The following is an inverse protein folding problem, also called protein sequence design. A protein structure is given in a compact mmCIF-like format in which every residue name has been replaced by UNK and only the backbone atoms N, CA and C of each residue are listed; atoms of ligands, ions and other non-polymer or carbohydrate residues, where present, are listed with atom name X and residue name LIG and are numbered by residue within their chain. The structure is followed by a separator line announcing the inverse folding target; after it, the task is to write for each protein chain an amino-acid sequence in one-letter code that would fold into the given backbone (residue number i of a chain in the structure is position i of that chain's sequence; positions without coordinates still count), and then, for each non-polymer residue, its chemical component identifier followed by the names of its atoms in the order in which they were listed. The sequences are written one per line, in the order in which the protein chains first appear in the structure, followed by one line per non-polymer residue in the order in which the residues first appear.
data_IF_100655223816
#
_entry.id   IF_100655223816
#
_cell.length_a   1.000
_cell.length_b   1.000
_cell.length_c   1.000
_cell.angle_alpha   90.00
_cell.angle_beta   90.00
_cell.angle_gamma   90.00
#
_symmetry.space_group_name_H-M   'P 1'
#
loop_
_entity.id
_entity.type
_entity.pdbx_description
1 polymer ?
#
# COMPACT_ATOMS: atom_id res chain seq x y z
N UNK A 1 -31.35 10.77 -10.05
CA UNK A 1 -30.13 10.58 -10.63
C UNK A 1 -29.55 12.29 -9.73
N UNK A 2 -29.08 12.21 -8.51
CA UNK A 2 -28.22 13.19 -7.88
C UNK A 2 -27.12 13.04 -8.29
N UNK A 3 -26.47 14.18 -9.31
CA UNK A 3 -25.40 14.90 -9.40
C UNK A 3 -24.73 15.23 -8.12
N UNK A 4 -24.07 14.89 -7.13
CA UNK A 4 -23.59 15.66 -5.76
C UNK A 4 -22.53 16.60 -6.83
N UNK A 5 -23.38 18.05 -6.42
CA UNK A 5 -21.78 19.14 -6.73
C UNK A 5 -20.79 19.08 -6.09
N UNK A 6 -19.76 18.58 -6.43
CA UNK A 6 -18.60 18.73 -5.77
C UNK A 6 -18.75 20.23 -5.34
N UNK A 7 -18.04 20.76 -4.05
CA UNK A 7 -18.50 21.97 -3.51
C UNK A 7 -16.69 22.21 -3.62
N UNK A 8 -17.14 23.53 -4.67
CA UNK A 8 -15.61 24.40 -4.89
C UNK A 8 -15.10 24.64 -3.94
N UNK A 9 -15.36 24.54 -2.92
CA UNK A 9 -14.52 25.08 -1.83
C UNK A 9 -13.88 24.17 -1.35
N UNK A 10 -12.44 24.90 -1.35
CA UNK A 10 -10.74 24.43 -1.12
C UNK A 10 -10.51 24.49 0.18
N UNK A 11 -10.37 23.41 1.31
CA UNK A 11 -9.91 23.20 2.33
C UNK A 11 -8.58 23.18 2.80
N UNK A 12 -8.02 23.51 3.96
CA UNK A 12 -6.74 23.45 4.18
C UNK A 12 -6.18 22.06 4.11
N UNK A 13 -6.54 20.88 4.33
CA UNK A 13 -6.40 19.58 4.17
C UNK A 13 -6.18 19.34 2.33
N UNK A 14 -7.08 19.68 1.37
CA UNK A 14 -6.67 19.77 0.24
C UNK A 14 -5.69 20.45 -0.79
N UNK A 15 -5.10 21.73 0.62
CA UNK A 15 -3.61 22.57 0.68
C UNK A 15 -2.64 21.63 0.66
N UNK A 16 -2.86 20.92 1.72
CA UNK A 16 -1.56 19.81 2.33
C UNK A 16 -1.76 18.91 0.99
N UNK A 17 -2.25 18.25 0.38
CA UNK A 17 -2.07 17.39 -0.56
C UNK A 17 -0.94 17.84 -1.91
N UNK A 18 -1.24 19.35 -2.18
CA UNK A 18 -0.34 19.88 -2.97
C UNK A 18 1.19 20.00 -2.43
N UNK A 19 1.38 20.40 -1.61
CA UNK A 19 2.55 20.81 -0.74
C UNK A 19 3.15 18.77 -0.20
N UNK A 20 2.19 18.38 0.23
CA UNK A 20 2.87 16.68 0.31
C UNK A 20 3.54 16.18 -0.89
N UNK A 21 2.83 16.13 -2.20
CA UNK A 21 2.72 16.06 -3.32
C UNK A 21 4.59 16.30 -3.84
N UNK A 22 4.75 17.60 -3.57
CA UNK A 22 6.28 18.47 -3.53
C UNK A 22 7.29 17.75 -2.58
N UNK A 23 6.67 17.74 -1.34
CA UNK A 23 7.75 16.60 -0.59
C UNK A 23 8.10 15.44 -0.96
N UNK A 24 6.97 14.55 -1.73
CA UNK A 24 7.25 13.15 -1.78
C UNK A 24 7.79 13.08 -3.09
N UNK A 25 7.21 14.01 -4.10
CA UNK A 25 8.81 14.10 -5.59
C UNK A 25 9.96 14.49 -5.34
N UNK A 26 10.19 15.92 -4.55
CA UNK A 26 11.48 15.89 -3.91
C UNK A 26 12.36 14.76 -2.96
N UNK A 27 11.64 13.97 -2.27
CA UNK A 27 12.13 13.16 -1.28
C UNK A 27 13.00 11.69 -2.64
N UNK A 28 11.77 11.40 -3.11
CA UNK A 28 12.21 10.31 -4.11
C UNK A 28 13.31 10.56 -5.37
N UNK A 29 13.00 11.22 -5.80
CA UNK A 29 14.28 12.05 -6.53
C UNK A 29 15.56 11.79 -5.59
N UNK A 30 15.73 12.25 -4.55
CA UNK A 30 16.87 12.11 -3.56
C UNK A 30 17.06 10.93 -3.10
N UNK A 31 16.44 10.01 -3.13
CA UNK A 31 16.21 8.71 -2.82
C UNK A 31 17.04 8.04 -3.59
N UNK A 32 16.29 7.91 -4.86
CA UNK A 32 16.74 7.21 -5.83
C UNK A 32 18.38 8.17 -6.16
N UNK A 33 18.55 8.83 -6.11
CA UNK A 33 20.02 9.38 -6.37
C UNK A 33 20.79 8.94 -5.82
N UNK A 34 20.28 8.56 -4.17
CA UNK A 34 21.51 7.87 -3.35
C UNK A 34 20.85 6.28 -3.45
N UNK A 35 19.97 5.88 -4.02
CA UNK A 35 20.61 4.74 -3.87
C UNK A 35 21.70 3.91 -5.38
N UNK A 36 21.25 4.78 -6.00
CA UNK A 36 21.91 4.88 -7.67
C UNK A 36 23.82 4.88 -7.11
N UNK A 37 23.97 5.80 -6.48
CA UNK A 37 24.94 6.05 -5.64
C UNK A 37 25.71 4.84 -4.80
N UNK A 38 24.90 3.85 -3.97
CA UNK A 38 25.26 2.77 -3.35
C UNK A 38 24.95 1.65 -4.37
N UNK A 39 24.02 1.37 -5.43
CA UNK A 39 24.41 0.36 -5.97
C UNK A 39 25.68 0.34 -6.37
N UNK A 40 26.38 1.45 -7.50
CA UNK A 40 27.88 1.27 -7.76
C UNK A 40 28.61 0.52 -6.89
N UNK A 41 28.45 1.47 -5.49
CA UNK A 41 29.15 0.85 -4.92
C UNK A 41 29.19 -0.69 -4.26
N UNK A 42 27.84 -1.46 -4.26
CA UNK A 42 27.68 -2.50 -4.36
C UNK A 42 27.96 -3.90 -5.29
N UNK A 43 28.78 -3.43 -6.23
CA UNK A 43 29.30 -3.68 -7.40
C UNK A 43 28.32 -3.58 -8.59
N UNK A 44 27.94 -2.71 -9.03
CA UNK A 44 27.16 -2.26 -9.62
C UNK A 44 25.89 -3.05 -10.31
N UNK A 45 25.01 -3.27 -9.20
CA UNK A 45 24.07 -4.14 -9.08
C UNK A 45 22.82 -3.33 -9.63
N UNK A 46 21.94 -3.63 -10.48
CA UNK A 46 20.39 -2.91 -10.75
C UNK A 46 19.87 -2.48 -9.54
N UNK A 47 18.53 -1.51 -9.74
CA UNK A 47 18.04 -0.47 -9.06
C UNK A 47 16.90 -1.71 -8.04
N UNK A 48 16.64 -2.36 -8.94
CA UNK A 48 15.50 -3.72 -8.79
C UNK A 48 15.61 -4.80 -7.65
N UNK A 49 17.39 -4.81 -7.60
CA UNK A 49 18.09 -5.61 -6.86
C UNK A 49 18.37 -5.02 -5.29
N UNK A 50 17.94 -3.92 -5.13
CA UNK A 50 18.46 -3.35 -4.31
C UNK A 50 17.43 -3.54 -2.53
N UNK A 51 18.15 -3.51 -1.89
CA UNK A 51 17.24 -4.52 -0.40
C UNK A 51 16.04 -3.80 -0.05
N UNK A 52 16.24 -2.48 -0.43
CA UNK A 52 15.29 -1.76 -0.06
C UNK A 52 14.33 -1.17 -1.83
N UNK A 53 14.43 -1.68 -2.27
CA UNK A 53 13.88 -1.62 -3.22
C UNK A 53 12.02 -1.37 -3.40
N UNK A 54 11.29 -2.55 -2.44
CA UNK A 54 9.92 -1.96 -2.61
C UNK A 54 9.64 -0.80 -1.78
N UNK A 55 10.45 -0.51 -0.79
CA UNK A 55 10.03 0.89 0.09
C UNK A 55 10.31 1.90 -1.57
N UNK A 56 10.84 1.78 -2.35
CA UNK A 56 10.90 2.87 -3.17
C UNK A 56 9.72 3.04 -4.08
N UNK A 57 9.13 1.60 -4.36
CA UNK A 57 7.74 1.63 -4.91
C UNK A 57 6.77 2.07 -4.51
N UNK A 58 6.61 1.65 -2.74
CA UNK A 58 5.55 1.98 -1.83
C UNK A 58 5.40 3.78 -2.11
N UNK A 59 6.51 4.74 -2.14
CA UNK A 59 6.64 6.07 -2.07
C UNK A 59 6.72 6.84 -3.76
N UNK A 60 6.40 5.77 -4.60
CA UNK A 60 6.20 6.35 -6.19
C UNK A 60 4.63 5.98 -5.99
N UNK A 61 4.21 4.87 -5.86
CA UNK A 61 2.73 4.66 -5.58
C UNK A 61 1.90 5.70 -4.49
N UNK A 62 2.61 6.31 -3.28
CA UNK A 62 1.75 7.53 -2.70
C UNK A 62 2.12 8.83 -3.61
N UNK A 63 3.15 8.82 -3.91
CA UNK A 63 3.12 10.00 -5.36
C UNK A 63 2.13 10.05 -6.52
N UNK A 64 1.51 8.45 -6.69
CA UNK A 64 0.74 8.82 -7.80
C UNK A 64 -1.15 8.89 -7.15
N UNK A 65 -1.12 8.60 -5.85
CA UNK A 65 -2.24 8.36 -5.26
C UNK A 65 -2.50 10.07 -4.83
N UNK A 66 -1.50 10.69 -4.20
CA UNK A 66 -1.53 12.07 -3.80
C UNK A 66 -1.70 13.05 -5.46
N UNK A 67 -1.30 12.61 -6.42
CA UNK A 67 -1.26 13.74 -7.43
C UNK A 67 -2.64 13.08 -8.51
N UNK A 68 -3.00 11.80 -8.24
CA UNK A 68 -4.55 11.29 -8.48
C UNK A 68 -5.66 12.43 -8.04
N UNK A 69 -5.29 12.19 -6.66
CA UNK A 69 -6.42 13.02 -5.85
C UNK A 69 -6.47 14.43 -6.17
N UNK A 70 -5.37 15.05 -6.16
CA UNK A 70 -4.81 16.72 -6.64
C UNK A 70 -5.71 16.83 -8.09
N UNK A 71 -5.51 15.95 -9.13
CA UNK A 71 -6.30 16.34 -10.22
C UNK A 71 -7.74 16.01 -10.20
N UNK A 72 -8.20 14.98 -9.70
CA UNK A 72 -9.48 14.67 -9.26
C UNK A 72 -10.15 16.27 -8.77
N UNK A 73 -9.60 17.23 -8.50
CA UNK A 73 -10.05 18.66 -7.35
C UNK A 73 -9.84 19.38 -8.38
N UNK A 74 -10.47 19.73 -9.50
CA UNK A 74 -10.30 21.27 -10.49
C UNK A 74 -10.22 22.37 -9.76
N UNK A 75 -10.53 22.63 -8.27
CA UNK A 75 -10.75 23.78 -7.40
C UNK A 75 -9.02 24.09 -7.16
N UNK A 76 -8.72 22.77 -7.42
CA UNK A 76 -6.81 22.67 -6.99
C UNK A 76 -6.15 23.05 -8.17
N UNK A 77 -6.62 23.55 -9.22
CA UNK A 77 -5.68 24.06 -10.06
C UNK A 77 -5.23 25.31 -10.29
N UNK A 78 -5.34 26.47 -9.88
CA UNK A 78 -4.72 27.74 -9.55
C UNK A 78 -3.57 27.34 -8.35
N UNK A 79 -4.11 26.40 -7.60
CA UNK A 79 -2.38 26.35 -6.58
C UNK A 79 -1.55 25.40 -7.04
N UNK A 80 -2.16 24.46 -8.15
CA UNK A 80 -1.14 23.61 -8.62
C UNK A 80 -0.39 24.56 -9.54
N UNK A 81 -0.77 25.37 -10.65
CA UNK A 81 -0.29 26.79 -11.48
C UNK A 81 0.69 26.74 -10.88
N UNK A 82 0.76 27.60 -9.87
CA UNK A 82 1.38 28.53 -8.63
C UNK A 82 2.39 27.89 -8.25
N UNK A 83 2.39 26.52 -8.01
CA UNK A 83 3.55 25.52 -7.04
C UNK A 83 4.03 24.35 -7.69
N UNK A 84 3.21 24.12 -9.04
CA UNK A 84 4.45 22.93 -9.61
C UNK A 84 4.56 23.72 -10.99
N UNK A 85 6.04 23.59 -11.41
CA UNK A 85 6.32 24.12 -12.41
C UNK A 85 6.10 23.78 -13.52
N UNK A 86 5.28 24.36 -14.62
CA UNK A 86 4.59 23.75 -16.28
C UNK A 86 3.17 23.35 -15.02
N UNK A 87 2.60 24.04 -14.18
CA UNK A 87 1.05 23.64 -13.97
C UNK A 87 0.42 22.06 -13.80
N UNK A 88 -0.76 21.99 -14.37
CA UNK A 88 -1.05 21.24 -14.19
C UNK A 88 -1.13 20.01 -15.36
N UNK A 89 -0.43 20.60 -16.50
CA UNK A 89 -0.40 19.66 -17.55
C UNK A 89 1.08 19.15 -17.36
N UNK A 90 1.79 19.46 -16.76
CA UNK A 90 3.41 18.99 -16.38
C UNK A 90 2.92 18.20 -15.07
N UNK A 91 1.88 18.22 -14.21
CA UNK A 91 1.73 17.25 -13.59
C UNK A 91 0.63 16.16 -13.88
N UNK A 92 0.18 16.27 -15.00
CA UNK A 92 -0.16 15.09 -15.46
C UNK A 92 0.62 14.08 -16.11
N UNK A 93 1.44 14.61 -16.72
CA UNK A 93 2.75 14.34 -17.64
C UNK A 93 3.69 13.60 -17.27
N UNK A 94 4.21 14.43 -15.86
CA UNK A 94 4.62 13.28 -14.76
C UNK A 94 3.80 12.27 -14.03
N UNK A 95 2.73 12.49 -13.75
CA UNK A 95 2.52 11.14 -13.07
C UNK A 95 2.12 9.81 -14.19
N UNK A 96 1.49 10.32 -15.54
CA UNK A 96 1.20 9.16 -16.54
C UNK A 96 3.13 8.71 -16.52
N UNK A 97 4.07 9.34 -16.03
CA UNK A 97 5.35 8.32 -16.23
C UNK A 97 5.66 7.82 -14.88
N UNK A 98 4.95 8.22 -13.58
CA UNK A 98 5.49 7.71 -12.60
C UNK A 98 4.47 6.43 -12.17
N UNK A 99 3.29 6.37 -12.47
CA UNK A 99 2.20 5.23 -12.87
C UNK A 99 2.85 4.13 -13.66
N UNK A 100 3.66 4.65 -14.96
CA UNK A 100 4.35 3.48 -16.00
C UNK A 100 5.29 3.24 -15.54
N UNK A 101 6.35 3.54 -15.08
CA UNK A 101 7.00 3.22 -13.95
C UNK A 101 6.64 2.02 -13.13
N UNK A 102 5.66 2.39 -12.32
CA UNK A 102 4.93 1.88 -11.24
C UNK A 102 4.64 0.39 -11.79
N UNK A 103 3.97 0.29 -12.83
CA UNK A 103 3.31 -0.99 -13.75
C UNK A 103 4.31 -1.97 -14.34
N UNK A 104 5.42 -1.27 -14.54
CA UNK A 104 6.65 -2.02 -15.14
C UNK A 104 7.67 -3.01 -14.06
N UNK A 105 7.26 -2.20 -12.82
CA UNK A 105 8.63 -2.47 -11.91
C UNK A 105 7.78 -3.29 -10.48
N UNK A 106 6.52 -3.03 -10.53
CA UNK A 106 6.12 -3.87 -9.44
C UNK A 106 5.81 -5.05 -9.66
N UNK A 107 6.50 -6.29 -9.26
CA UNK A 107 6.38 -7.23 -9.07
C UNK A 107 4.87 -8.11 -9.18
N UNK A 108 4.90 -9.34 -9.59
CA UNK A 108 3.59 -10.08 -9.55
C UNK A 108 3.01 -10.11 -7.97
N UNK A 109 4.07 -10.38 -7.17
CA UNK A 109 3.92 -11.01 -5.77
C UNK A 109 3.07 -9.34 -5.62
N UNK A 110 3.33 -8.08 -5.75
CA UNK A 110 3.27 -7.13 -5.37
C UNK A 110 1.25 -6.37 -6.37
N UNK A 111 1.34 -7.05 -7.42
CA UNK A 111 0.31 -6.92 -8.24
C UNK A 111 -0.81 -7.98 -6.86
N UNK A 112 -1.85 -7.66 -6.19
CA UNK A 112 -2.79 -8.39 -5.80
C UNK A 112 -3.19 -10.03 -6.52
N UNK A 113 -2.17 -10.54 -5.57
CA UNK A 113 -2.69 -12.35 -5.41
C UNK A 113 -4.03 -12.80 -6.60
N UNK A 114 -3.74 -13.21 -7.58
CA UNK A 114 -4.62 -13.83 -8.83
C UNK A 114 -5.00 -14.89 -8.00
N UNK A 115 -5.72 -15.29 -7.75
CA UNK A 115 -5.75 -16.86 -7.29
C UNK A 115 -5.95 -17.91 -8.71
N UNK A 116 -5.85 -17.90 -9.32
CA UNK A 116 -5.22 -18.45 -10.57
C UNK A 116 -4.29 -18.78 -10.61
N UNK A 117 -2.81 -17.69 -10.46
CA UNK A 117 -1.78 -17.90 -9.67
C UNK A 117 -1.35 -18.79 -8.70
N UNK A 118 -1.77 -17.98 -7.41
CA UNK A 118 -1.91 -19.13 -6.54
C UNK A 118 -2.01 -20.62 -6.90
N UNK A 119 -2.74 -20.94 -7.83
CA UNK A 119 -3.39 -22.59 -8.22
C UNK A 119 -2.28 -22.77 -9.13
N UNK A 120 -1.67 -22.13 -10.06
CA UNK A 120 -0.65 -23.17 -10.71
C UNK A 120 0.90 -23.08 -9.98
N UNK A 121 1.01 -22.17 -8.89
CA UNK A 121 2.13 -22.38 -7.93
C UNK A 121 1.79 -23.06 -6.86
N UNK A 122 0.84 -23.45 -6.43
CA UNK A 122 0.52 -24.73 -5.60
C UNK A 122 0.93 -26.10 -6.12
N UNK A 123 0.12 -25.95 -7.76
CA UNK A 123 0.38 -27.19 -8.85
C UNK A 123 1.93 -27.35 -8.96
N UNK A 124 2.75 -26.39 -9.41
CA UNK A 124 3.70 -26.46 -9.97
C UNK A 124 5.04 -27.19 -8.23
N UNK A 125 4.42 -26.36 -7.12
CA UNK A 125 4.90 -27.04 -6.04
C UNK A 125 4.74 -28.08 -5.95
N UNK A 126 4.13 -28.81 -5.87
CA UNK A 126 3.55 -30.30 -5.10
C UNK A 126 3.30 -30.13 -3.98
N UNK A 127 2.96 -31.02 -3.31
CA UNK A 127 2.88 -31.35 -1.47
C UNK A 127 3.92 -31.22 -0.83
N UNK A 128 4.61 -30.58 -0.80
CA UNK A 128 5.97 -30.19 0.30
C UNK A 128 5.44 -31.16 1.43
N UNK A 129 5.99 -32.49 1.19
CA UNK A 129 6.26 -33.19 2.84
C UNK A 129 6.48 -32.16 3.83
N UNK A 130 5.83 -32.10 4.82
CA UNK A 130 6.01 -31.03 5.81
C UNK A 130 6.76 -31.72 6.69
N UNK A 131 6.57 -32.93 6.57
CA UNK A 131 7.30 -34.22 8.02
C UNK A 131 8.81 -33.61 8.58
N UNK A 132 9.77 -32.29 7.75
CA UNK A 132 10.60 -32.16 8.12
C UNK A 132 11.27 -30.42 8.07
N UNK A 133 10.16 -29.17 8.27
CA UNK A 133 10.32 -28.09 8.02
C UNK A 133 10.92 -27.70 9.76
N UNK A 134 12.09 -26.95 9.46
CA UNK A 134 12.93 -26.28 10.67
C UNK A 134 12.13 -25.14 10.69
N UNK A 135 10.78 -24.80 9.93
CA UNK A 135 10.24 -24.10 10.93
C UNK A 135 8.54 -23.91 11.38
N UNK A 136 8.29 -25.76 11.36
CA UNK A 136 7.46 -25.87 12.06
C UNK A 136 7.43 -25.62 13.64
N UNK A 137 6.82 -24.89 13.88
CA UNK A 137 7.20 -24.26 15.23
C UNK A 137 7.25 -22.62 15.25
N UNK A 138 7.83 -22.41 14.44
CA UNK A 138 8.04 -20.98 14.45
C UNK A 138 7.18 -19.76 13.98
N UNK A 139 5.75 -19.84 15.00
CA UNK A 139 4.47 -19.08 13.96
C UNK A 139 3.11 -20.04 15.04
N UNK A 140 2.81 -19.08 16.17
CA UNK A 140 1.41 -19.49 16.42
C UNK A 140 0.92 -18.74 15.68
N UNK A 141 -0.31 -19.17 15.28
CA UNK A 141 -1.16 -19.02 14.71
C UNK A 141 -1.73 -17.69 15.58
N UNK A 142 -2.60 -16.31 14.76
CA UNK A 142 -3.40 -15.30 15.27
C UNK A 142 -4.43 -15.86 16.26
N UNK A 143 -4.80 -17.14 16.28
CA UNK A 143 -6.12 -17.70 16.30
C UNK A 143 -5.49 -18.58 17.76
N UNK A 144 -4.52 -19.05 17.80
CA UNK A 144 -3.73 -19.49 18.88
C UNK A 144 -3.08 -18.38 19.75
N UNK A 145 -2.44 -17.72 19.06
CA UNK A 145 -2.02 -16.33 19.82
C UNK A 145 -3.26 -15.95 21.17
N UNK A 146 -4.31 -15.42 20.40
CA UNK A 146 -5.30 -15.05 20.90
C UNK A 146 -5.93 -15.77 21.95
N UNK A 147 -6.25 -17.06 21.44
CA UNK A 147 -6.76 -17.80 22.81
C UNK A 147 -5.78 -17.94 24.18
N UNK A 148 -4.39 -17.64 24.13
CA UNK A 148 -3.68 -17.94 25.05
C UNK A 148 -3.29 -16.41 25.90
N UNK A 149 -3.61 -15.37 25.05
CA UNK A 149 -3.78 -14.28 25.81
C UNK A 149 -5.24 -13.87 26.09
N UNK A 150 -6.37 -14.95 26.36
CA UNK A 150 -7.29 -14.56 26.49
C UNK A 150 -7.23 -15.44 28.10
N UNK A 151 -6.60 -16.90 28.24
CA UNK A 151 -6.58 -17.84 29.18
C UNK A 151 -5.48 -17.15 30.02
N UNK A 152 -4.32 -15.76 29.85
CA UNK A 152 -3.16 -15.30 30.51
C UNK A 152 -4.38 -14.61 31.02
N UNK A 153 -5.19 -13.69 30.46
CA UNK A 153 -6.05 -12.41 31.15
C UNK A 153 -7.09 -12.84 31.94
N UNK A 154 -7.43 -14.16 32.01
CA UNK A 154 -8.43 -15.17 32.88
C UNK A 154 -7.77 -15.50 34.08
N UNK A 155 -6.53 -15.57 34.03
CA UNK A 155 -5.79 -16.07 35.50
C UNK A 155 -4.99 -14.75 35.90
N UNK A 156 -5.00 -13.83 35.59
CA UNK A 156 -4.55 -12.21 36.45
C UNK A 156 -5.90 -11.99 36.77
N UNK A 157 -6.99 -11.63 35.82
CA UNK A 157 -8.07 -11.24 36.28
C UNK A 157 -9.48 -11.70 36.14
N UNK A 158 -9.72 -12.71 37.61
CA UNK A 158 -10.94 -13.72 37.71
C UNK A 158 -12.55 -12.93 37.27
N UNK A 159 -12.72 -11.81 37.61
CA UNK A 159 -13.80 -11.13 37.74
C UNK A 159 -14.60 -10.58 36.26
N UNK A 160 -13.49 -10.40 35.40
CA UNK A 160 -13.66 -9.52 34.24
C UNK A 160 -14.70 -10.90 32.70
N UNK A 161 -16.10 -10.75 32.98
CA UNK A 161 -17.12 -10.99 31.90
C UNK A 161 -16.84 -10.78 30.64
N UNK A 162 -16.28 -11.50 29.94
CA UNK A 162 -16.14 -10.93 28.43
C UNK A 162 -17.38 -11.39 27.69
N UNK A 163 -18.03 -10.54 26.82
CA UNK A 163 -19.65 -10.67 26.10
C UNK A 163 -18.49 -11.29 24.74
N UNK A 164 -19.28 -12.91 24.82
CA UNK A 164 -19.13 -13.12 23.39
C UNK A 164 -20.19 -12.61 22.43
N UNK A 165 -19.35 -11.76 21.29
CA UNK A 165 -20.60 -11.50 19.86
C UNK A 165 -20.70 -12.63 19.23
N UNK A 166 -21.81 -13.29 19.77
CA UNK A 166 -22.82 -13.62 18.48
C UNK A 166 -22.87 -12.88 17.03
N UNK A 167 -22.60 -13.69 16.53
CA UNK A 167 -22.50 -13.54 14.98
C UNK A 167 -23.93 -13.46 14.49
N UNK A 168 -24.54 -12.49 14.45
CA UNK A 168 -26.22 -11.97 13.92
C UNK A 168 -25.84 -11.86 12.48
N UNK A 169 -25.66 -12.76 11.53
CA UNK A 169 -26.06 -13.21 10.52
C UNK A 169 -26.93 -14.28 9.69
N UNK A 170 -28.30 -14.35 10.62
CA UNK A 170 -29.55 -14.75 9.85
C UNK A 170 -30.38 -14.14 8.57
N UNK A 171 -29.62 -14.06 7.80
CA UNK A 171 -30.72 -13.94 6.66
C UNK A 171 -32.05 -13.06 6.75
N UNK A 172 -33.04 -12.55 6.33
CA UNK A 172 -34.08 -12.14 6.18
C UNK A 172 -34.31 -12.64 4.37
N UNK A 173 -34.91 -13.78 4.18
CA UNK A 173 -35.32 -14.65 3.15
C UNK A 173 -36.68 -14.21 2.70
N UNK A 174 -37.15 -12.81 2.08
CA UNK A 174 -38.49 -12.74 2.01
C UNK A 174 -39.37 -14.20 1.00
N UNK A 175 -40.56 -14.57 1.32
CA UNK A 175 -41.28 -15.41 -0.18
C UNK A 175 -42.14 -15.48 0.89
#
# INVERSE_FOLDING_TARGET
MNARAQSNVVTKEDLWYIDNYLVLRDYYDRTISRIAARCIRMGNIALEEYPFYSYILDVLEEICETGEYILSKQALYPYVEKKIAGGVQALENNLALYQQELEQNSSPEMVKQDPDEIAKMKEALGDIDKANDPTAGAGMNIDDLMDKLLEENKKENPDVVYETFEDDTETKNEK
#
